data_IF_045871388075
#
_entry.id   IF_045871388075
#
_cell.length_a   1.000
_cell.length_b   1.000
_cell.length_c   1.000
_cell.angle_alpha   90.00
_cell.angle_beta   90.00
_cell.angle_gamma   90.00
#
_symmetry.space_group_name_H-M   'P 1'
#
loop_
_entity.id
_entity.type
_entity.pdbx_description
1 polymer ?
#
# COMPACT_ATOMS: atom_id res chain seq x y z
N UNK A 1 -20.19 -16.79 -1.44
CA UNK A 1 -19.16 -16.93 -2.35
C UNK A 1 -18.68 -15.07 -2.46
N UNK A 2 -20.06 -14.10 -2.33
CA UNK A 2 -19.44 -12.71 -2.80
C UNK A 2 -18.85 -12.36 -1.10
N UNK A 3 -19.04 -12.85 0.34
CA UNK A 3 -17.85 -12.49 1.20
C UNK A 3 -16.75 -12.84 1.25
N UNK A 4 -16.61 -14.16 0.85
CA UNK A 4 -15.01 -14.60 0.75
C UNK A 4 -14.40 -13.75 -0.19
N UNK A 5 -14.91 -13.28 -1.09
CA UNK A 5 -14.45 -12.63 -2.52
C UNK A 5 -13.79 -11.00 -1.60
N UNK A 6 -15.09 -10.54 -1.04
CA UNK A 6 -15.01 -9.34 -0.26
C UNK A 6 -13.45 -9.81 0.85
N UNK A 7 -13.48 -10.40 1.94
CA UNK A 7 -12.91 -10.73 2.77
C UNK A 7 -11.42 -11.12 2.20
N UNK A 8 -10.77 -11.46 0.88
CA UNK A 8 -9.85 -12.02 1.05
C UNK A 8 -9.19 -10.52 0.34
N UNK A 9 -10.29 -9.73 -0.53
CA UNK A 9 -9.96 -8.50 -0.87
C UNK A 9 -9.22 -7.58 0.06
N UNK A 10 -10.60 -7.50 1.07
CA UNK A 10 -9.60 -6.62 2.76
C UNK A 10 -8.60 -7.33 2.74
N UNK A 11 -8.24 -8.37 3.06
CA UNK A 11 -7.00 -9.02 3.51
C UNK A 11 -5.81 -8.65 2.59
N UNK A 12 -6.02 -8.44 1.37
CA UNK A 12 -4.56 -8.35 0.08
C UNK A 12 -4.82 -6.82 0.75
N UNK A 13 -5.72 -5.86 0.53
CA UNK A 13 -5.66 -4.40 0.84
C UNK A 13 -4.65 -3.92 2.20
N UNK A 14 -5.54 -4.88 3.43
CA UNK A 14 -4.14 -4.76 4.72
C UNK A 14 -3.32 -5.39 4.54
N UNK A 15 -2.49 -6.16 4.04
CA UNK A 15 -1.37 -6.84 3.55
C UNK A 15 -0.55 -5.79 2.90
N UNK A 16 -1.25 -5.35 1.50
CA UNK A 16 -0.50 -4.40 1.17
C UNK A 16 -0.29 -3.15 1.91
N UNK A 17 -0.87 -2.70 2.72
CA UNK A 17 -0.97 -1.13 3.69
C UNK A 17 0.40 -1.79 4.45
N UNK A 18 0.73 -2.79 5.47
CA UNK A 18 1.33 -3.06 6.12
C UNK A 18 2.62 -2.92 5.33
N UNK A 19 2.81 -3.77 4.11
CA UNK A 19 3.87 -3.30 3.57
C UNK A 19 4.15 -1.95 3.43
N UNK A 20 3.24 -1.40 3.04
CA UNK A 20 3.92 0.52 2.58
C UNK A 20 4.42 0.98 3.98
N UNK A 21 3.99 0.42 5.31
CA UNK A 21 3.86 1.02 6.64
C UNK A 21 5.31 0.71 7.02
N UNK A 22 5.95 -0.56 6.68
CA UNK A 22 7.22 -0.68 6.46
C UNK A 22 7.99 -0.22 6.16
N UNK A 23 7.54 0.10 4.46
CA UNK A 23 8.85 0.76 3.85
C UNK A 23 9.12 2.37 4.02
N UNK A 24 8.12 2.83 4.93
CA UNK A 24 8.09 4.12 5.29
C UNK A 24 9.42 3.84 6.34
N UNK A 25 8.77 3.42 7.00
CA UNK A 25 9.50 3.19 8.59
C UNK A 25 11.16 2.80 8.02
N UNK A 26 11.18 2.23 7.27
CA UNK A 26 12.80 1.64 6.77
C UNK A 26 13.18 2.64 6.17
N UNK A 27 12.80 3.61 4.91
CA UNK A 27 12.84 5.02 4.52
C UNK A 27 13.21 6.11 5.62
N UNK A 28 12.46 6.47 6.77
CA UNK A 28 13.16 6.98 7.70
C UNK A 28 13.68 6.75 8.76
N UNK A 29 14.26 5.24 9.02
CA UNK A 29 15.79 4.97 9.64
C UNK A 29 16.96 5.35 8.62
N UNK A 30 16.69 5.05 7.11
CA UNK A 30 17.84 5.58 6.12
C UNK A 30 17.94 7.07 5.80
N UNK A 31 16.89 7.95 5.97
CA UNK A 31 17.38 9.18 5.59
C UNK A 31 18.05 9.63 7.49
N UNK A 32 17.88 9.24 8.72
CA UNK A 32 18.20 9.50 10.22
C UNK A 32 19.73 9.15 9.77
N UNK A 33 19.95 8.22 9.63
CA UNK A 33 21.23 7.49 9.38
C UNK A 33 21.98 8.58 8.45
N UNK A 34 21.27 8.93 7.13
CA UNK A 34 22.41 9.72 6.08
C UNK A 34 22.26 11.31 6.72
N UNK A 35 21.76 11.39 7.58
CA UNK A 35 21.66 12.81 8.61
C UNK A 35 22.71 13.25 9.55
N UNK A 36 22.63 11.53 10.24
CA UNK A 36 23.86 11.43 11.15
C UNK A 36 25.18 11.58 10.63
N UNK A 37 25.23 10.79 9.25
CA UNK A 37 26.80 10.68 8.69
C UNK A 37 26.85 12.25 8.17
N UNK A 38 26.14 12.93 8.10
CA UNK A 38 26.51 14.80 8.25
C UNK A 38 27.46 15.39 8.54
N UNK A 39 28.18 14.70 8.89
CA UNK A 39 28.97 16.08 9.79
C UNK A 39 30.26 16.34 8.87
N UNK A 40 30.79 17.31 8.72
CA UNK A 40 31.60 18.25 8.22
C UNK A 40 32.88 17.45 8.34
N UNK A 41 32.96 17.20 6.81
CA UNK A 41 34.47 16.53 6.14
C UNK A 41 35.29 17.02 6.55
N UNK A 42 35.69 18.46 6.89
CA UNK A 42 36.75 19.49 7.55
C UNK A 42 37.44 19.03 7.95
N UNK A 43 36.74 18.28 9.89
CA UNK A 43 37.27 17.56 10.48
C UNK A 43 38.00 15.88 10.48
N UNK A 44 37.47 15.57 9.74
CA UNK A 44 37.98 13.93 9.09
C UNK A 44 39.50 13.85 8.50
N UNK A 45 39.81 12.80 9.24
CA UNK A 45 41.37 12.50 7.99
C UNK A 45 40.58 12.08 6.90
N UNK A 46 42.02 11.86 5.62
CA UNK A 46 41.72 11.76 4.39
C UNK A 46 40.94 10.13 4.48
N UNK A 47 41.36 9.29 4.94
CA UNK A 47 40.73 8.15 5.22
C UNK A 47 39.60 7.57 5.80
N UNK A 48 38.87 8.57 6.65
CA UNK A 48 37.49 8.42 7.29
C UNK A 48 36.70 9.26 6.12
N UNK A 49 37.20 10.33 5.58
CA UNK A 49 36.60 11.20 4.47
C UNK A 49 35.95 10.49 3.55
N UNK A 50 36.84 9.46 3.11
CA UNK A 50 36.67 8.52 1.94
C UNK A 50 35.59 7.27 2.21
N UNK A 51 35.72 7.17 3.86
CA UNK A 51 34.85 5.96 4.42
C UNK A 51 33.68 7.02 4.14
N UNK A 52 33.64 7.73 4.46
CA UNK A 52 32.47 8.58 4.84
C UNK A 52 31.33 9.10 3.23
N UNK A 53 32.52 8.76 2.49
CA UNK A 53 31.91 9.19 1.10
C UNK A 53 30.92 7.99 0.56
N UNK A 54 32.13 6.88 1.18
CA UNK A 54 31.68 5.70 0.56
C UNK A 54 30.23 5.46 1.27
N UNK A 55 30.22 5.41 2.35
CA UNK A 55 28.97 5.38 3.63
C UNK A 55 27.71 6.16 2.74
N UNK A 56 27.77 7.85 2.19
CA UNK A 56 26.99 8.20 2.15
C UNK A 56 26.61 7.83 0.44
N UNK A 57 27.62 7.36 -0.33
CA UNK A 57 26.99 6.95 -1.63
C UNK A 57 26.34 5.17 -1.03
N UNK A 58 26.46 4.60 -0.90
CA UNK A 58 25.49 3.24 -0.61
C UNK A 58 24.53 3.55 0.41
N UNK A 59 24.34 4.44 1.27
CA UNK A 59 23.08 5.06 1.69
C UNK A 59 22.16 5.84 1.18
N UNK A 60 22.71 6.22 -0.24
CA UNK A 60 21.84 7.04 -1.49
C UNK A 60 21.11 6.06 -2.40
N UNK A 61 22.24 4.76 -2.58
CA UNK A 61 21.60 4.04 -3.01
C UNK A 61 20.55 2.82 -2.67
N UNK A 62 20.75 2.59 -1.26
CA UNK A 62 19.87 2.07 -0.23
C UNK A 62 18.51 2.85 -0.45
N UNK A 63 18.49 4.39 -0.27
CA UNK A 63 17.22 5.34 -0.44
C UNK A 63 16.54 5.00 -1.76
N UNK A 64 17.60 5.22 -2.70
CA UNK A 64 16.91 5.13 -3.93
C UNK A 64 16.06 3.91 -4.01
N UNK A 65 16.73 2.84 -3.64
CA UNK A 65 16.57 1.59 -4.37
C UNK A 65 14.54 1.45 -3.06
N UNK A 66 14.97 2.09 -2.04
CA UNK A 66 13.74 1.94 -1.15
C UNK A 66 12.44 2.73 -1.38
N UNK A 67 12.98 3.80 -2.49
CA UNK A 67 11.51 4.78 -2.88
C UNK A 67 10.79 4.22 -4.39
N UNK A 68 11.87 3.19 -4.36
CA UNK A 68 11.34 2.46 -5.86
C UNK A 68 10.35 1.64 -5.14
N UNK A 69 10.81 0.96 -4.24
CA UNK A 69 10.09 -0.50 -3.35
C UNK A 69 8.43 0.71 -2.94
N UNK A 70 8.74 1.32 -2.67
CA UNK A 70 7.91 2.25 -1.81
C UNK A 70 6.58 2.78 -2.85
N UNK A 71 7.40 3.07 -4.02
CA UNK A 71 6.50 3.52 -4.57
C UNK A 71 5.48 2.19 -5.73
N UNK A 72 5.68 1.14 -5.87
CA UNK A 72 4.99 -0.09 -6.41
C UNK A 72 4.64 -1.05 -5.30
N UNK A 73 4.73 -0.51 -3.75
CA UNK A 73 4.09 -0.81 -3.01
C UNK A 73 2.71 -0.24 -2.58
N UNK A 74 2.83 1.22 -2.71
CA UNK A 74 1.36 2.39 -3.14
C UNK A 74 0.71 2.37 -3.91
N UNK A 75 1.26 1.54 -5.37
CA UNK A 75 0.65 1.06 -6.71
C UNK A 75 0.31 -0.01 -6.10
N UNK A 76 0.46 -0.84 -5.65
CA UNK A 76 0.03 -2.72 -5.34
C UNK A 76 -1.38 -2.24 -4.48
N UNK A 77 -1.10 -1.25 -2.93
CA UNK A 77 -2.15 -0.73 -2.33
C UNK A 77 -3.53 0.12 -2.69
N UNK A 78 -3.11 0.60 -3.72
CA UNK A 78 -4.40 1.70 -4.44
C UNK A 78 -4.87 0.76 -5.78
N UNK A 79 -4.35 -0.72 -6.53
CA UNK A 79 -4.61 -1.30 -6.80
C UNK A 79 -5.94 -2.43 -6.17
N UNK A 80 -5.25 -2.52 -4.81
CA UNK A 80 -5.92 -3.50 -3.62
C UNK A 80 -7.46 -3.03 -3.24
N UNK A 81 -7.07 -1.58 -3.31
CA UNK A 81 -8.07 -0.40 -2.48
C UNK A 81 -9.62 -0.11 -3.59
N UNK A 82 -8.91 -0.36 -4.88
CA UNK A 82 -9.79 -0.32 -6.13
C UNK A 82 -10.65 -1.89 -6.30
N UNK A 83 -9.68 -2.94 -5.70
CA UNK A 83 -10.42 -4.11 -6.29
C UNK A 83 -11.80 -4.26 -5.14
N UNK A 84 -11.23 -3.48 -3.96
CA UNK A 84 -12.45 -3.69 -2.69
C UNK A 84 -13.48 -2.76 -3.01
N UNK A 85 -13.58 -1.63 -3.58
CA UNK A 85 -14.30 -0.58 -4.15
C UNK A 85 -15.08 -0.87 -5.19
N UNK A 86 -14.34 -2.09 -6.22
CA UNK A 86 -15.20 -3.24 -7.43
C UNK A 86 -16.05 -4.38 -6.94
N UNK A 87 -15.62 -4.36 -5.60
CA UNK A 87 -16.38 -5.70 -5.12
C UNK A 87 -17.74 -5.24 -4.50
N UNK A 88 -17.29 -4.26 -3.90
CA UNK A 88 -18.59 -3.98 -3.03
C UNK A 88 -19.22 -3.30 -3.87
N UNK A 89 -18.84 -2.80 -4.57
CA UNK A 89 -20.05 -1.65 -5.63
C UNK A 89 -21.05 -3.47 -6.64
N UNK A 90 -20.22 -4.39 -6.99
CA UNK A 90 -20.93 -5.45 -7.72
C UNK A 90 -22.23 -5.92 -6.50
N UNK A 91 -21.24 -6.37 -5.46
CA UNK A 91 -22.72 -6.69 -4.70
C UNK A 91 -23.80 -5.64 -3.58
N UNK A 92 -23.52 -4.54 -4.22
CA UNK A 92 -24.65 -3.32 -3.90
C UNK A 92 -25.26 -3.45 -5.32
N UNK A 93 -25.15 -3.80 -6.72
CA UNK A 93 -25.78 -3.91 -7.59
C UNK A 93 -26.50 -5.10 -7.93
N UNK A 94 -26.00 -6.08 -6.95
CA UNK A 94 -26.52 -7.65 -6.95
C UNK A 94 -28.25 -7.58 -6.04
N UNK A 95 -27.51 -6.96 -4.90
CA UNK A 95 -28.60 -6.61 -3.69
C UNK A 95 -30.18 -5.94 -4.22
N UNK A 96 -29.14 -4.83 -4.95
CA UNK A 96 -30.53 -4.03 -5.54
C UNK A 96 -31.23 -4.76 -6.99
N UNK A 97 -30.75 -5.24 -7.43
CA UNK A 97 -31.28 -6.22 -8.30
C UNK A 97 -32.57 -7.14 -7.69
N UNK A 98 -31.92 -7.66 -6.90
CA UNK A 98 -33.18 -8.89 -6.05
C UNK A 98 -34.49 -8.06 -5.27
N UNK A 99 -33.83 -6.65 -4.54
CA UNK A 99 -34.55 -6.10 -4.28
C UNK A 99 -35.90 -6.00 -5.18
N UNK A 100 -35.66 -5.01 -6.36
CA UNK A 100 -36.21 -4.69 -7.78
C UNK A 100 -37.11 -6.42 -7.78
N UNK A 101 -36.87 -7.43 -7.94
CA UNK A 101 -37.36 -8.80 -7.89
C UNK A 101 -38.27 -9.02 -7.64
N UNK A 102 -37.72 -8.57 -5.95
CA UNK A 102 -39.32 -8.77 -4.59
C UNK A 102 -40.16 -8.48 -4.93
N UNK A 103 -39.78 -6.94 -5.18
CA UNK A 103 -41.48 -5.63 -5.58
C UNK A 103 -41.86 -6.01 -6.21
N UNK A 104 -41.11 -6.59 -7.63
CA UNK A 104 -41.99 -7.02 -8.69
C UNK A 104 -42.47 -8.47 -8.53
N UNK A 105 -42.81 -9.52 -7.56
CA UNK A 105 -42.87 -10.59 -7.26
C UNK A 105 -44.57 -10.27 -6.39
N UNK A 106 -44.78 -9.28 -5.30
CA UNK A 106 -46.08 -9.48 -4.73
C UNK A 106 -47.06 -9.31 -5.43
N UNK A 107 -47.09 -8.82 -6.31
CA UNK A 107 -48.31 -8.43 -7.57
C UNK A 107 -48.91 -9.49 -7.93
N UNK A 108 -47.79 -10.20 -8.39
CA UNK A 108 -48.45 -11.77 -9.39
C UNK A 108 -48.91 -12.59 -8.29
N UNK A 109 -48.49 -12.58 -7.16
CA UNK A 109 -48.86 -13.98 -5.94
C UNK A 109 -49.60 -13.56 -5.20
N UNK A 110 -50.58 -12.29 -5.37
CA UNK A 110 -51.97 -12.16 -4.96
C UNK A 110 -53.09 -12.92 -5.17
N UNK A 111 -53.52 -14.01 -4.45
CA UNK A 111 -54.41 -14.45 -5.00
C UNK A 111 -56.21 -13.92 -5.40
N UNK A 112 -56.88 -14.78 -6.26
CA UNK A 112 -57.72 -13.15 -6.00
C UNK A 112 -59.04 -14.36 -5.24
#
# INVERSE_FOLDING_TARGET
VRRVRLQAAGRRLAAASAVVTQLQTTTERIERLRDDLGLPVQLLTGYEAKALTAARALLGDANARQRIRTAEALKRRAGAAAAVSADHAAADAVERAIERARDAQPVRQEPK
#
